data_IF_447808765747
#
_entry.id   IF_447808765747
#
_cell.length_a   1.000
_cell.length_b   1.000
_cell.length_c   1.000
_cell.angle_alpha   90.00
_cell.angle_beta   90.00
_cell.angle_gamma   90.00
#
_symmetry.space_group_name_H-M   'P 1'
#
loop_
_entity.id
_entity.type
_entity.pdbx_description
1 polymer ?
#
# COMPACT_ATOMS: atom_id res chain seq x y z
N UNK A 1 15.65 6.15 -32.15
CA UNK A 1 13.66 5.38 -32.02
C UNK A 1 13.75 6.26 -30.49
N UNK A 2 12.94 7.73 -31.10
CA UNK A 2 12.15 8.24 -30.09
C UNK A 2 10.92 7.98 -29.81
N UNK A 3 11.12 6.79 -28.27
CA UNK A 3 9.60 6.04 -27.96
C UNK A 3 8.73 7.45 -27.04
N UNK A 4 7.59 7.23 -28.11
CA UNK A 4 6.67 8.48 -27.50
C UNK A 4 5.93 7.87 -25.86
N UNK A 5 6.11 8.57 -25.07
CA UNK A 5 5.10 7.96 -23.85
C UNK A 5 3.26 7.63 -24.41
N UNK A 6 3.11 6.27 -23.77
CA UNK A 6 1.73 5.95 -24.19
C UNK A 6 1.39 5.86 -22.93
N UNK A 7 -0.49 6.19 -22.56
CA UNK A 7 -1.08 6.50 -21.65
C UNK A 7 -2.04 5.01 -21.86
N UNK A 8 -1.91 3.93 -20.93
CA UNK A 8 -2.68 2.77 -20.36
C UNK A 8 -3.43 2.56 -19.40
N UNK A 9 -4.34 2.30 -19.44
CA UNK A 9 -5.43 2.14 -18.11
C UNK A 9 -5.37 0.64 -17.84
N UNK A 10 -4.90 0.79 -16.78
CA UNK A 10 -4.28 -0.63 -15.71
C UNK A 10 -5.49 -0.82 -14.38
N UNK A 11 -5.60 -1.60 -14.29
CA UNK A 11 -6.29 -1.78 -13.22
C UNK A 11 -5.42 -2.07 -12.10
N UNK A 12 -6.09 -1.55 -10.43
CA UNK A 12 -5.00 -1.60 -9.52
C UNK A 12 -4.74 -3.11 -8.98
N UNK A 13 -5.78 -3.83 -9.41
CA UNK A 13 -5.31 -5.45 -9.02
C UNK A 13 -4.12 -5.84 -10.12
N UNK A 14 -4.50 -5.87 -11.12
CA UNK A 14 -3.40 -6.56 -12.26
C UNK A 14 -2.14 -5.48 -11.72
N UNK A 15 -2.01 -4.13 -11.41
CA UNK A 15 -0.61 -3.42 -10.99
C UNK A 15 -0.45 -4.32 -9.58
N UNK A 16 -1.33 -4.25 -8.63
CA UNK A 16 -0.58 -5.41 -7.41
C UNK A 16 -0.56 -6.79 -7.54
N UNK A 17 -0.85 -7.49 -8.78
CA UNK A 17 -0.47 -8.76 -9.20
C UNK A 17 1.06 -8.37 -9.78
N UNK A 18 1.35 -7.63 -10.44
CA UNK A 18 2.46 -7.54 -10.97
C UNK A 18 3.93 -7.75 -9.92
N UNK A 19 3.32 -5.92 -9.12
CA UNK A 19 4.24 -6.29 -8.14
C UNK A 19 4.50 -6.86 -7.69
N UNK A 20 3.39 -8.27 -7.04
CA UNK A 20 3.73 -9.28 -5.94
C UNK A 20 4.77 -10.31 -6.63
N UNK A 21 3.94 -10.32 -7.90
CA UNK A 21 5.57 -11.56 -8.75
C UNK A 21 6.77 -10.67 -9.17
N UNK A 22 6.62 -9.64 -8.80
CA UNK A 22 8.48 -9.00 -9.07
C UNK A 22 8.28 -8.48 -10.51
N UNK A 23 7.30 -8.56 -11.59
CA UNK A 23 7.42 -8.42 -13.16
C UNK A 23 7.57 -6.73 -12.77
N UNK A 24 7.15 -5.94 -11.80
CA UNK A 24 6.97 -4.39 -11.64
C UNK A 24 8.09 -3.74 -10.37
N UNK A 25 8.84 -3.16 -10.52
CA UNK A 25 9.95 -3.12 -9.43
C UNK A 25 10.50 -1.67 -8.92
N UNK A 26 10.80 -1.22 -8.63
CA UNK A 26 11.97 0.03 -7.87
C UNK A 26 13.40 -0.04 -8.87
N UNK A 27 13.68 1.08 -9.24
CA UNK A 27 15.06 1.03 -9.56
C UNK A 27 15.69 1.61 -7.79
N UNK A 28 16.77 1.19 -7.77
CA UNK A 28 17.67 0.93 -6.92
C UNK A 28 17.94 2.19 -6.16
N UNK A 29 18.00 3.67 -7.12
CA UNK A 29 18.66 4.69 -6.73
C UNK A 29 17.17 5.34 -5.70
N UNK A 30 15.89 5.04 -5.90
CA UNK A 30 14.54 5.49 -5.38
C UNK A 30 15.01 5.51 -3.72
N UNK A 31 14.49 6.59 -3.34
CA UNK A 31 14.21 6.93 -1.95
C UNK A 31 13.71 5.88 -0.99
N UNK A 32 14.08 5.05 -0.18
CA UNK A 32 13.03 4.39 0.77
C UNK A 32 11.75 4.75 1.18
N UNK A 33 10.47 3.86 1.19
CA UNK A 33 9.39 4.03 1.90
C UNK A 33 9.35 4.31 2.97
N UNK A 34 8.62 5.51 3.16
CA UNK A 34 8.71 6.39 4.83
C UNK A 34 7.69 6.88 5.45
N UNK A 35 6.62 6.52 4.22
CA UNK A 35 4.92 6.88 5.00
C UNK A 35 4.61 6.35 6.47
N UNK A 36 4.39 7.29 7.06
CA UNK A 36 3.33 7.49 8.45
C UNK A 36 1.91 6.63 8.43
N UNK A 37 1.11 6.02 9.28
CA UNK A 37 -0.10 6.23 9.43
C UNK A 37 -0.40 6.56 9.68
N UNK A 38 -1.13 8.14 9.49
CA UNK A 38 -1.93 9.17 8.48
C UNK A 38 -2.07 8.96 7.22
N UNK A 39 -0.58 9.15 7.04
CA UNK A 39 -0.92 8.95 5.28
C UNK A 39 -1.50 7.57 4.20
N UNK A 40 -1.14 6.71 5.03
CA UNK A 40 -1.12 5.22 4.86
C UNK A 40 -3.23 5.02 4.93
N UNK A 41 -3.83 5.69 6.21
CA UNK A 41 -5.19 5.54 6.15
C UNK A 41 -5.83 6.74 4.80
N UNK A 42 -4.94 7.50 4.82
CA UNK A 42 -5.29 8.93 3.78
C UNK A 42 -5.95 8.60 1.92
N UNK A 43 -4.58 7.56 2.05
CA UNK A 43 -4.94 6.82 0.68
C UNK A 43 -5.80 5.32 0.43
N UNK A 44 -6.09 4.80 1.46
CA UNK A 44 -6.89 3.95 1.61
C UNK A 44 -8.35 4.67 1.62
N UNK A 45 -8.60 6.12 2.32
CA UNK A 45 -9.50 6.57 2.28
C UNK A 45 -10.37 7.20 1.13
N UNK A 46 -9.26 8.01 0.35
CA UNK A 46 -9.11 7.77 -0.79
C UNK A 46 -9.58 7.02 -1.87
N UNK A 47 -8.96 5.93 -1.92
CA UNK A 47 -9.26 4.60 -2.91
C UNK A 47 -10.92 4.09 -2.17
N UNK A 48 -11.23 4.31 -1.28
CA UNK A 48 -12.25 3.72 -1.29
C UNK A 48 -13.63 4.57 -0.93
N UNK A 49 -13.37 5.66 -1.83
CA UNK A 49 -14.44 6.54 -2.28
C UNK A 49 -13.50 6.77 -3.96
N UNK A 50 -13.45 5.85 -4.10
CA UNK A 50 -13.14 5.66 -5.88
C UNK A 50 -12.54 6.79 -6.64
N UNK A 51 -11.99 7.63 -5.92
CA UNK A 51 -10.37 8.70 -6.24
C UNK A 51 -9.58 7.97 -6.79
N UNK A 52 -8.59 8.16 -8.15
CA UNK A 52 -7.93 7.99 -8.33
C UNK A 52 -6.56 8.13 -7.89
N UNK A 53 -5.48 6.68 -7.88
CA UNK A 53 -4.35 6.81 -7.30
C UNK A 53 -3.29 7.96 -8.23
N UNK A 54 -3.59 8.89 -9.25
CA UNK A 54 -2.94 9.52 -9.86
C UNK A 54 -2.30 8.52 -11.05
N UNK A 55 -1.43 9.06 -12.13
CA UNK A 55 -0.67 8.71 -13.31
C UNK A 55 0.55 8.03 -12.44
N UNK A 56 1.00 6.39 -12.75
CA UNK A 56 2.24 6.06 -12.71
C UNK A 56 2.83 6.03 -13.42
N UNK A 57 4.08 6.30 -13.55
CA UNK A 57 5.40 6.58 -14.45
C UNK A 57 5.86 5.37 -14.35
N UNK A 58 5.91 4.20 -15.49
CA UNK A 58 6.63 3.26 -15.75
C UNK A 58 7.98 2.96 -16.78
N UNK A 59 8.79 2.44 -16.68
CA UNK A 59 9.89 2.78 -17.80
C UNK A 59 9.78 1.10 -18.16
N UNK A 60 9.68 0.39 -19.69
CA UNK A 60 10.06 -0.86 -19.42
C UNK A 60 11.35 -0.61 -19.33
N UNK A 61 11.60 -2.08 -18.78
CA UNK A 61 13.00 -2.58 -18.11
C UNK A 61 13.31 -3.69 -19.76
N UNK A 62 14.69 -3.57 -20.06
CA UNK A 62 15.32 -4.82 -20.87
C UNK A 62 16.03 -3.68 -22.01
N UNK A 63 15.79 -2.71 -22.22
CA UNK A 63 16.67 -1.81 -23.58
C UNK A 63 18.01 -1.89 -22.56
N UNK A 64 18.63 -2.47 -23.86
CA UNK A 64 20.66 -2.90 -23.89
C UNK A 64 21.10 -1.89 -23.29
N UNK A 65 21.05 -0.23 -23.57
CA UNK A 65 21.30 0.87 -23.48
C UNK A 65 20.77 1.15 -21.78
N UNK A 66 19.86 0.63 -21.42
CA UNK A 66 19.23 0.94 -20.03
C UNK A 66 19.43 0.27 -18.90
N UNK A 67 20.61 0.32 -18.23
CA UNK A 67 21.01 -0.73 -16.98
C UNK A 67 20.73 -0.21 -15.25
N UNK A 68 19.27 0.44 -15.08
CA UNK A 68 19.28 0.16 -13.83
C UNK A 68 19.39 -1.03 -12.62
N UNK A 69 19.90 -0.71 -11.77
CA UNK A 69 19.85 -1.88 -10.31
C UNK A 69 18.42 -1.48 -10.31
N UNK A 70 18.04 -2.59 -9.65
CA UNK A 70 16.59 -3.01 -9.61
C UNK A 70 15.82 -3.52 -8.25
N UNK A 71 15.07 -3.14 -7.40
CA UNK A 71 14.54 -4.14 -5.79
C UNK A 71 12.98 -3.77 -6.19
N UNK A 72 13.05 -5.14 -5.22
CA UNK A 72 11.31 -5.45 -5.35
C UNK A 72 10.65 -3.88 -4.21
N UNK A 73 9.38 -3.76 -4.15
CA UNK A 73 8.85 -2.72 -3.56
C UNK A 73 8.69 -3.71 -2.20
N UNK A 74 8.81 -2.85 -0.88
CA UNK A 74 9.04 -2.96 0.65
C UNK A 74 7.80 -3.87 0.47
N UNK A 75 7.86 -4.71 1.82
CA UNK A 75 6.42 -5.82 1.79
C UNK A 75 6.25 -7.43 0.94
N UNK A 76 7.15 -7.15 -0.59
CA UNK A 76 7.18 -8.07 -2.07
C UNK A 76 8.22 -9.11 -1.22
N UNK A 77 9.23 -8.88 -0.31
CA UNK A 77 10.52 -9.88 0.06
C UNK A 77 11.50 -9.99 -1.66
N UNK A 78 12.06 -10.74 -1.23
CA UNK A 78 13.12 -10.95 -2.33
C UNK A 78 12.51 -11.56 -3.99
N UNK A 79 12.82 -10.96 -4.80
CA UNK A 79 12.07 -12.05 -5.93
C UNK A 79 13.26 -12.36 -6.81
N UNK A 80 13.69 -13.38 -7.17
CA UNK A 80 15.02 -13.79 -8.47
C UNK A 80 14.50 -13.60 -10.11
N UNK A 81 13.58 -12.11 -9.76
CA UNK A 81 13.07 -12.38 -10.95
C UNK A 81 13.73 -10.97 -11.68
N UNK A 82 13.85 -10.84 -13.36
CA UNK A 82 13.83 -9.77 -13.92
C UNK A 82 12.71 -8.85 -14.05
N UNK A 83 12.48 -7.85 -13.92
CA UNK A 83 11.64 -7.00 -13.94
C UNK A 83 11.15 -6.79 -15.63
N UNK A 84 9.58 -6.60 -15.68
CA UNK A 84 9.71 -6.26 -16.76
C UNK A 84 9.07 -3.98 -17.05
N UNK A 85 9.00 -3.74 -15.78
CA UNK A 85 8.64 -2.68 -15.58
C UNK A 85 9.48 -1.87 -13.86
N UNK A 86 10.25 -0.85 -14.50
CA UNK A 86 10.21 0.17 -13.39
C UNK A 86 9.37 1.32 -13.32
N UNK A 87 8.70 1.30 -12.28
CA UNK A 87 8.39 2.35 -10.97
C UNK A 87 9.06 3.55 -11.01
N UNK A 88 8.50 4.77 -11.95
CA UNK A 88 9.66 6.52 -11.79
C UNK A 88 9.02 7.27 -10.75
N UNK A 89 7.91 7.11 -10.78
CA UNK A 89 7.12 8.01 -9.89
C UNK A 89 6.34 6.98 -9.03
N UNK A 90 5.81 7.66 -7.94
CA UNK A 90 4.59 7.77 -7.30
C UNK A 90 4.98 6.12 -5.98
N UNK A 91 5.82 5.83 -5.99
CA UNK A 91 6.65 4.79 -5.28
C UNK A 91 5.80 4.32 -3.92
N UNK A 92 5.85 5.44 -2.96
CA UNK A 92 5.33 5.75 -1.53
C UNK A 92 3.84 5.37 -1.42
N UNK A 93 3.14 5.90 -2.35
CA UNK A 93 1.59 5.60 -2.54
C UNK A 93 1.07 4.16 -2.85
N UNK A 94 2.25 3.40 -4.24
CA UNK A 94 2.43 2.07 -4.36
C UNK A 94 2.64 1.40 -3.32
N UNK A 95 3.71 1.73 -2.55
CA UNK A 95 4.25 0.59 -1.93
C UNK A 95 3.62 0.94 -0.29
N UNK A 96 2.84 1.56 0.06
CA UNK A 96 1.04 1.75 0.69
C UNK A 96 0.69 1.11 0.55
N UNK A 97 0.02 1.08 -0.57
CA UNK A 97 -1.17 0.22 -1.50
C UNK A 97 -1.04 -0.83 -0.68
N UNK A 98 0.10 -1.68 -1.71
CA UNK A 98 0.74 -2.72 -1.62
C UNK A 98 0.18 -3.20 -0.20
N UNK A 99 1.21 -2.77 0.81
CA UNK A 99 1.48 -3.40 2.02
C UNK A 99 -0.04 -3.27 3.13
N UNK A 100 -0.39 -2.76 2.90
CA UNK A 100 -2.66 -2.38 3.19
C UNK A 100 -3.30 -3.20 2.93
N UNK A 101 -3.20 -3.22 1.59
CA UNK A 101 -4.54 -3.68 0.82
C UNK A 101 -4.45 -5.11 0.11
N UNK A 102 -3.34 -5.54 -0.20
CA UNK A 102 -2.38 -6.88 -0.61
C UNK A 102 -1.71 -7.89 0.07
N UNK A 103 -1.22 -7.55 0.79
CA UNK A 103 0.10 -7.99 1.95
C UNK A 103 -0.90 -8.88 2.85
N UNK A 104 -0.50 -9.87 3.28
CA UNK A 104 -1.21 -10.71 4.33
C UNK A 104 -0.41 -10.05 5.68
N UNK A 105 0.79 -9.28 5.42
CA UNK A 105 1.45 -8.76 6.78
C UNK A 105 1.11 -7.52 7.46
N UNK A 106 1.29 -7.83 8.57
CA UNK A 106 0.86 -6.15 9.04
C UNK A 106 1.66 -4.72 8.22
N UNK A 107 1.38 -3.76 7.81
CA UNK A 107 2.22 -2.46 7.63
C UNK A 107 3.08 -2.06 8.74
N UNK A 108 4.45 -2.12 8.70
CA UNK A 108 5.86 -1.45 9.58
C UNK A 108 5.71 -0.29 9.29
N UNK A 109 5.37 0.73 9.84
CA UNK A 109 5.02 2.15 9.95
C UNK A 109 5.25 2.50 11.16
N UNK A 110 5.04 3.87 11.04
CA UNK A 110 5.37 4.68 12.28
C UNK A 110 4.31 5.98 12.58
N UNK A 111 4.13 6.31 13.72
CA UNK A 111 3.43 7.40 14.19
C UNK A 111 3.92 8.74 13.88
N UNK A 112 3.00 9.45 13.59
CA UNK A 112 3.17 11.17 13.24
C UNK A 112 4.22 11.83 14.56
N UNK A 113 4.32 10.94 15.02
CA UNK A 113 5.53 11.55 16.43
C UNK A 113 6.90 10.90 16.25
N UNK A 114 6.94 9.58 15.02
CA UNK A 114 8.32 8.68 14.68
C UNK A 114 7.98 7.58 15.20
N UNK A 115 7.09 6.97 16.45
CA UNK A 115 7.36 5.97 17.15
C UNK A 115 7.13 4.74 16.08
N UNK A 116 7.73 3.87 15.88
CA UNK A 116 7.21 2.72 15.13
C UNK A 116 6.22 1.70 15.84
N UNK A 117 5.64 1.58 14.81
CA UNK A 117 4.22 0.74 14.87
C UNK A 117 4.09 -0.32 13.82
N UNK A 118 3.37 -1.46 13.98
CA UNK A 118 2.93 -2.50 13.09
C UNK A 118 1.27 -2.75 13.36
N UNK A 119 0.89 -2.23 12.07
CA UNK A 119 -0.87 -2.30 11.94
C UNK A 119 -1.55 -2.51 10.30
N UNK A 120 -2.43 -3.48 10.81
CA UNK A 120 -3.33 -3.92 9.41
C UNK A 120 -4.16 -2.66 9.59
N UNK A 121 -4.90 -2.61 8.89
CA UNK A 121 -6.16 -1.52 8.28
C UNK A 121 -7.59 -2.04 8.19
N UNK A 122 -8.59 -1.63 8.36
CA UNK A 122 -9.82 -2.06 8.28
C UNK A 122 -10.64 -1.03 7.74
N UNK A 123 -12.11 -0.95 6.81
CA UNK A 123 -12.94 -0.42 6.99
C UNK A 123 -13.91 -0.93 7.35
N UNK A 124 -14.38 0.89 8.69
CA UNK A 124 -15.83 0.63 9.12
C UNK A 124 -17.13 0.80 8.22
N UNK A 125 -17.67 -0.25 7.85
CA UNK A 125 -18.99 -0.23 6.63
C UNK A 125 -20.23 1.14 7.64
N UNK A 126 -20.06 0.68 8.57
CA UNK A 126 -21.24 1.79 9.14
C UNK A 126 -20.62 2.98 8.88
N UNK A 127 -19.51 3.28 9.14
CA UNK A 127 -18.91 4.73 9.09
C UNK A 127 -18.89 5.12 7.76
N UNK A 128 -18.37 4.43 6.52
CA UNK A 128 -18.40 4.15 5.11
C UNK A 128 -19.73 4.98 4.55
N UNK A 129 -21.17 4.26 5.33
CA UNK A 129 -21.89 4.80 5.00
C UNK A 129 -23.08 5.63 5.40
N UNK A 130 -22.21 6.16 6.56
CA UNK A 130 -22.97 7.25 7.11
C UNK A 130 -22.04 8.67 6.55
N UNK A 131 -23.16 9.60 5.76
CA UNK A 131 -22.62 11.00 5.26
C UNK A 131 -22.01 11.93 5.74
N UNK A 132 -21.69 12.16 6.91
CA UNK A 132 -21.36 13.04 8.37
C UNK A 132 -20.15 12.55 8.82
N UNK A 133 -19.72 11.08 8.40
CA UNK A 133 -18.28 11.08 8.97
C UNK A 133 -17.59 10.96 8.09
N UNK A 134 -16.17 11.43 8.51
CA UNK A 134 -14.83 11.90 7.83
C UNK A 134 -14.29 10.03 7.36
N UNK A 135 -14.43 9.76 5.46
CA UNK A 135 -13.99 8.38 4.96
C UNK A 135 -12.64 8.28 6.00
N UNK A 136 -11.50 8.96 6.19
CA UNK A 136 -10.44 8.89 7.13
C UNK A 136 -10.64 8.30 8.63
N UNK A 137 -11.74 8.61 9.40
CA UNK A 137 -12.64 8.21 10.47
C UNK A 137 -12.80 6.63 10.42
N UNK A 138 -13.63 6.25 9.12
CA UNK A 138 -14.29 4.92 8.49
C UNK A 138 -12.93 4.00 8.37
N UNK A 139 -11.59 4.44 8.51
CA UNK A 139 -9.98 3.94 8.53
C UNK A 139 -9.66 3.17 9.34
N UNK A 140 -10.02 2.61 10.12
CA UNK A 140 -9.59 1.67 11.49
C UNK A 140 -8.13 0.72 11.45
N UNK A 141 -7.14 2.04 11.51
CA UNK A 141 -5.83 0.89 12.22
C UNK A 141 -6.05 0.14 13.49
N UNK A 142 -5.45 -0.99 12.93
CA UNK A 142 -5.63 -2.10 14.28
C UNK A 142 -4.03 -2.84 14.12
N UNK A 143 -3.95 -2.73 15.93
CA UNK A 143 -2.26 -3.49 15.59
C UNK A 143 -2.29 -4.52 15.63
N UNK A 144 -1.07 -5.03 15.60
CA UNK A 144 -0.34 -6.86 14.65
C UNK A 144 -0.94 -7.73 15.73
N UNK A 145 -1.46 -7.22 16.88
CA UNK A 145 -2.63 -8.47 17.59
C UNK A 145 -3.86 -8.64 17.41
N UNK A 146 -4.36 -7.85 16.37
CA UNK A 146 -5.61 -7.62 15.75
C UNK A 146 -6.91 -6.91 17.17
N UNK A 147 -5.84 -6.52 18.04
CA UNK A 147 -6.98 -6.15 18.93
C UNK A 147 -7.11 -4.59 19.20
N UNK A 148 -8.29 -3.97 19.17
CA UNK A 148 -8.03 -2.30 19.81
C UNK A 148 -8.77 -2.28 20.52
N UNK A 149 -8.15 -1.80 21.92
CA UNK A 149 -8.22 -1.53 23.37
C UNK A 149 -8.29 -0.14 23.41
N UNK A 150 -9.44 0.40 24.46
CA UNK A 150 -9.33 1.62 25.00
C UNK A 150 -8.77 1.21 26.37
N UNK A 151 -9.42 2.75 27.60
CA UNK A 151 -9.07 2.94 28.74
C UNK A 151 -7.60 2.33 28.71
N UNK A 152 -6.81 2.92 28.47
CA UNK A 152 -5.34 2.73 28.69
C UNK A 152 -4.75 1.14 27.95
N UNK A 153 -5.66 0.67 27.76
CA UNK A 153 -5.14 -0.55 26.96
C UNK A 153 -5.78 -1.97 28.07
N UNK A 154 -6.55 -1.21 28.68
CA UNK A 154 -7.35 -2.23 29.84
C UNK A 154 -8.04 -3.24 29.10
N UNK A 155 -9.13 -2.42 28.21
CA UNK A 155 -10.76 -2.68 27.92
C UNK A 155 -10.10 -3.49 26.62
N UNK A 156 -10.76 -4.51 25.86
CA UNK A 156 -10.69 -4.84 24.15
C UNK A 156 -12.24 -4.38 24.00
N UNK A 157 -11.82 -3.59 23.16
CA UNK A 157 -13.18 -2.65 22.37
C UNK A 157 -13.10 -3.59 21.04
N UNK A 158 -12.36 -3.87 20.44
CA UNK A 158 -13.24 -5.03 19.29
C UNK A 158 -11.34 -5.57 19.14
N UNK A 159 -11.73 -7.31 18.95
CA UNK A 159 -11.04 -8.17 18.48
C UNK A 159 -11.53 -9.08 17.48
N UNK A 160 -10.41 -8.92 16.74
CA UNK A 160 -10.42 -9.29 15.55
C UNK A 160 -9.65 -10.64 14.91
N UNK A 161 -8.93 -11.08 15.95
CA UNK A 161 -7.85 -12.28 15.93
C UNK A 161 -8.86 -13.70 15.47
N UNK A 162 -9.88 -13.60 16.15
CA UNK A 162 -10.97 -14.94 15.47
C UNK A 162 -11.76 -14.29 14.19
N UNK A 163 -11.90 -13.81 13.61
CA UNK A 163 -12.65 -13.48 12.32
C UNK A 163 -11.84 -14.45 11.23
N UNK A 164 -12.46 -14.93 10.63
CA UNK A 164 -12.48 -15.27 9.14
C UNK A 164 -12.19 -14.01 8.19
N UNK A 165 -11.09 -13.52 7.64
CA UNK A 165 -10.63 -12.33 6.96
C UNK A 165 -11.32 -12.06 5.75
N UNK A 166 -12.29 -13.63 5.21
CA UNK A 166 -13.06 -13.84 3.61
C UNK A 166 -13.74 -12.70 3.57
N UNK A 167 -14.38 -11.66 4.56
CA UNK A 167 -15.32 -11.23 4.60
C UNK A 167 -15.71 -10.13 5.12
N UNK A 168 -14.35 -9.61 5.29
CA UNK A 168 -14.23 -8.19 6.02
C UNK A 168 -13.63 -7.26 4.93
#
# INVERSE_FOLDING_TARGET
MIISPSSLDTNLSQLLDEVNSGKTQLPEFQRDWTWDDNRIRGIIASLSQGYPMGAIMRLQYGNPDIKFKYRTIKGVGDRNVVPDYLVLDVQQRLTSIYQALYSANPVETKTEKGKEIKRFYYLSMEKCLDENEDRNDAVIPVPDDRKVKENFDRDIKMDLSTHDLEYA
#
